data_IF_853757361888
#
_entry.id   IF_853757361888
#
_cell.length_a   1.000
_cell.length_b   1.000
_cell.length_c   1.000
_cell.angle_alpha   90.00
_cell.angle_beta   90.00
_cell.angle_gamma   90.00
#
_symmetry.space_group_name_H-M   'P 1'
#
loop_
_entity.id
_entity.type
_entity.pdbx_description
1 polymer ?
#
# COMPACT_ATOMS: atom_id res chain seq x y z
N UNK A 1 14.40 41.23 -16.52
CA UNK A 1 14.94 39.95 -15.65
C UNK A 1 14.08 38.99 -15.02
N UNK A 2 13.75 38.04 -15.20
CA UNK A 2 12.87 36.90 -14.53
C UNK A 2 13.69 35.82 -13.61
N UNK A 3 13.24 37.02 -12.23
CA UNK A 3 13.87 35.88 -10.77
C UNK A 3 13.30 34.42 -10.83
N UNK A 4 14.46 33.72 -11.10
CA UNK A 4 14.30 32.70 -10.97
C UNK A 4 14.17 31.68 -9.29
N UNK A 5 12.46 31.37 -8.80
CA UNK A 5 12.92 31.20 -7.51
C UNK A 5 13.23 29.38 -7.40
N UNK A 6 14.82 29.59 -6.53
CA UNK A 6 15.41 28.70 -6.60
C UNK A 6 14.54 27.67 -5.77
N UNK A 7 13.86 26.48 -6.08
CA UNK A 7 13.52 25.58 -5.51
C UNK A 7 14.50 24.65 -5.11
N UNK A 8 15.50 25.10 -4.48
CA UNK A 8 16.32 23.43 -4.04
C UNK A 8 15.72 22.81 -3.34
N UNK A 9 15.67 21.63 -3.96
CA UNK A 9 14.79 20.04 -3.85
C UNK A 9 15.47 19.53 -2.40
N UNK A 10 14.68 19.67 -1.64
CA UNK A 10 14.33 19.00 -0.15
C UNK A 10 14.51 17.54 -0.38
N UNK A 11 15.45 16.60 -0.18
CA UNK A 11 15.39 15.67 0.17
C UNK A 11 14.79 15.31 1.26
N UNK A 12 13.74 14.19 1.32
CA UNK A 12 12.91 13.88 2.71
C UNK A 12 13.52 13.32 3.51
N UNK A 13 13.25 13.78 4.89
CA UNK A 13 14.33 13.82 6.30
C UNK A 13 13.00 13.07 6.79
N UNK A 14 13.44 12.22 7.43
CA UNK A 14 12.74 11.04 9.11
C UNK A 14 13.65 11.79 10.13
N UNK A 15 12.60 11.92 10.90
CA UNK A 15 13.26 12.48 12.20
C UNK A 15 12.11 11.97 13.36
N UNK A 16 12.45 11.17 14.53
CA UNK A 16 11.85 11.00 15.72
C UNK A 16 12.54 11.13 16.80
N UNK A 17 11.76 11.23 17.43
CA UNK A 17 12.67 11.65 19.13
C UNK A 17 12.37 10.03 20.43
N UNK A 18 13.24 10.03 21.04
CA UNK A 18 13.65 8.84 21.58
C UNK A 18 14.04 9.12 23.12
N UNK A 19 13.59 7.91 23.99
CA UNK A 19 14.22 7.93 24.90
C UNK A 19 16.24 7.45 25.10
N UNK A 20 16.57 7.79 26.18
CA UNK A 20 18.36 7.08 26.12
C UNK A 20 18.65 5.53 25.71
N UNK A 21 17.21 5.24 26.42
CA UNK A 21 17.62 2.97 26.62
C UNK A 21 17.44 2.79 25.26
N UNK A 22 16.03 3.60 24.10
CA UNK A 22 16.52 3.11 23.39
C UNK A 22 17.16 3.70 22.07
N UNK A 23 17.81 5.19 21.93
CA UNK A 23 18.60 5.49 21.42
C UNK A 23 20.23 4.83 21.26
N UNK A 24 20.39 4.22 22.75
CA UNK A 24 21.65 3.50 23.49
C UNK A 24 21.77 2.23 22.50
N UNK A 25 20.41 1.22 22.63
CA UNK A 25 20.49 0.23 22.08
C UNK A 25 20.44 0.24 20.61
N UNK A 26 19.84 0.78 19.83
CA UNK A 26 19.91 1.00 18.98
C UNK A 26 21.55 1.78 17.88
N UNK A 27 22.10 2.07 19.18
CA UNK A 27 23.64 2.35 18.63
C UNK A 27 24.63 0.99 18.49
N UNK A 28 24.24 0.32 19.85
CA UNK A 28 24.76 -0.58 20.09
C UNK A 28 24.49 -1.80 18.98
N UNK A 29 23.07 -1.74 18.05
CA UNK A 29 22.49 -2.77 17.50
C UNK A 29 23.92 -2.32 15.86
N UNK A 30 23.71 -1.45 15.89
CA UNK A 30 24.44 -0.73 14.58
C UNK A 30 26.05 -0.89 14.74
N UNK A 31 26.72 -0.67 15.64
CA UNK A 31 28.10 -0.92 15.79
C UNK A 31 28.14 -2.31 15.46
N UNK A 32 27.24 -3.69 16.41
CA UNK A 32 27.57 -4.80 16.26
C UNK A 32 27.08 -5.17 14.60
N UNK A 33 26.02 -4.41 13.42
CA UNK A 33 26.15 -4.60 12.24
C UNK A 33 27.27 -3.80 11.74
N UNK A 34 28.05 -3.72 12.09
CA UNK A 34 29.58 -2.95 11.09
C UNK A 34 28.46 -1.39 10.25
N UNK A 35 27.73 -0.53 11.26
CA UNK A 35 27.15 0.30 10.04
C UNK A 35 27.13 1.24 11.35
N UNK A 36 26.93 2.70 10.49
CA UNK A 36 26.18 3.81 11.19
C UNK A 36 25.15 3.75 11.70
N UNK A 37 24.85 4.37 13.04
CA UNK A 37 23.35 4.52 13.45
C UNK A 37 22.24 4.98 12.70
N UNK A 38 22.38 5.92 12.02
CA UNK A 38 21.19 6.18 10.80
C UNK A 38 21.26 5.17 9.47
N UNK A 39 22.71 4.66 9.13
CA UNK A 39 22.26 3.42 8.10
C UNK A 39 21.24 2.11 8.67
N UNK A 40 22.07 1.95 9.59
CA UNK A 40 21.09 1.23 10.72
C UNK A 40 18.87 1.48 10.55
N UNK A 41 19.43 2.78 11.06
CA UNK A 41 18.11 3.27 11.39
C UNK A 41 17.01 3.02 9.66
N UNK A 42 17.74 3.29 8.65
CA UNK A 42 17.07 3.38 7.97
C UNK A 42 17.24 1.66 7.11
N UNK A 43 18.01 1.18 7.41
CA UNK A 43 17.62 -0.53 6.79
C UNK A 43 16.58 -0.92 7.50
N UNK A 44 16.95 -0.75 9.14
CA UNK A 44 15.99 -1.22 9.67
C UNK A 44 14.15 -1.25 9.66
N UNK A 45 14.16 0.39 9.50
CA UNK A 45 12.85 1.24 9.16
C UNK A 45 12.54 0.03 7.69
N UNK A 46 13.26 0.31 6.56
CA UNK A 46 12.71 -0.07 5.49
C UNK A 46 12.51 -1.75 5.30
N UNK A 47 13.25 -2.28 5.83
CA UNK A 47 13.26 -3.58 5.68
C UNK A 47 11.99 -4.29 6.62
N UNK A 48 11.39 -3.74 7.72
CA UNK A 48 10.48 -3.97 8.34
C UNK A 48 9.31 -3.09 7.75
N UNK A 49 9.21 -2.31 6.90
CA UNK A 49 7.88 -1.57 5.77
C UNK A 49 7.73 -2.86 5.00
N UNK A 50 8.68 -3.38 4.03
CA UNK A 50 8.93 -4.65 3.12
C UNK A 50 8.34 -5.67 3.68
N UNK A 51 8.85 -6.18 5.28
CA UNK A 51 7.46 -7.31 5.63
C UNK A 51 6.40 -6.70 6.11
N UNK A 52 5.75 -5.57 6.34
CA UNK A 52 4.26 -5.04 6.46
C UNK A 52 3.94 -5.18 4.87
N UNK A 53 4.38 -4.84 4.07
CA UNK A 53 4.04 -4.58 2.76
C UNK A 53 3.03 -5.51 2.13
N UNK A 54 4.71 -7.21 2.24
CA UNK A 54 4.59 -8.19 1.59
C UNK A 54 3.88 -9.03 2.54
N UNK A 55 3.25 -8.84 3.80
CA UNK A 55 2.20 -9.55 4.71
C UNK A 55 0.77 -9.41 4.03
N UNK A 56 0.81 -7.97 3.76
CA UNK A 56 -0.60 -7.66 3.29
C UNK A 56 -1.13 -7.50 1.94
N UNK A 57 0.20 -7.52 0.87
CA UNK A 57 0.10 -7.90 -0.30
C UNK A 57 0.07 -9.08 -1.26
N UNK A 58 0.49 -10.45 -0.36
CA UNK A 58 0.92 -11.52 -0.66
C UNK A 58 0.18 -12.01 0.27
N UNK A 59 -0.64 -13.41 -0.77
CA UNK A 59 -1.15 -14.41 -0.02
C UNK A 59 -0.33 -15.73 0.36
N UNK A 60 0.39 -15.62 1.10
CA UNK A 60 0.93 -17.27 1.24
C UNK A 60 -0.01 -18.81 0.95
N UNK A 61 0.19 -19.28 0.29
CA UNK A 61 -0.62 -20.61 0.30
C UNK A 61 0.43 -21.87 0.59
N UNK A 62 -0.34 -23.03 1.51
CA UNK A 62 0.10 -23.90 1.27
C UNK A 62 0.38 -24.61 0.00
N UNK A 63 1.16 -25.89 -0.41
CA UNK A 63 1.62 -26.25 -1.74
C UNK A 63 0.21 -26.96 -1.84
N UNK A 64 -0.70 -27.31 -0.97
CA UNK A 64 -1.81 -28.29 -0.99
C UNK A 64 -2.66 -27.20 -2.04
N UNK A 65 -2.99 -25.79 -1.10
CA UNK A 65 -4.14 -24.54 -1.31
C UNK A 65 -3.40 -24.23 -2.61
N UNK A 66 -1.86 -24.41 -3.41
CA UNK A 66 -1.31 -23.81 -4.23
C UNK A 66 -1.82 -24.71 -5.26
N UNK A 67 -1.59 -26.38 -5.28
CA UNK A 67 -2.05 -26.83 -6.54
C UNK A 67 -3.61 -26.91 -6.83
N UNK A 68 -4.48 -26.28 -5.66
CA UNK A 68 -6.02 -26.47 -5.74
C UNK A 68 -5.96 -25.01 -6.69
N UNK A 69 -5.48 -24.13 -6.37
CA UNK A 69 -5.93 -23.06 -7.27
C UNK A 69 -5.59 -22.92 -8.43
N UNK A 70 -4.29 -23.65 -8.66
CA UNK A 70 -3.56 -23.73 -10.14
C UNK A 70 -4.76 -24.57 -11.08
N UNK A 71 -5.36 -26.03 -10.41
CA UNK A 71 -5.90 -26.34 -10.51
C UNK A 71 -7.51 -25.82 -10.81
N UNK A 72 -7.87 -25.02 -10.15
CA UNK A 72 -9.13 -24.20 -10.95
C UNK A 72 -8.96 -23.17 -11.60
N UNK A 73 -7.65 -22.26 -12.03
CA UNK A 73 -6.93 -21.54 -12.80
C UNK A 73 -7.20 -22.03 -14.18
N UNK A 74 -6.61 -23.62 -14.42
CA UNK A 74 -6.73 -24.58 -15.66
C UNK A 74 -7.92 -25.39 -16.06
N UNK A 75 -8.88 -25.33 -15.38
CA UNK A 75 -10.40 -25.52 -15.86
C UNK A 75 -11.51 -24.35 -16.46
N UNK A 76 -12.13 -24.77 -17.22
CA UNK A 76 -12.55 -23.76 -18.23
C UNK A 76 -13.97 -23.43 -16.97
N UNK A 77 -13.95 -21.56 -16.82
CA UNK A 77 -14.72 -20.46 -16.02
C UNK A 77 -15.96 -21.63 -15.69
N UNK A 78 -16.46 -22.07 -14.86
CA UNK A 78 -17.40 -22.08 -14.03
C UNK A 78 -18.57 -21.35 -14.62
N UNK A 79 -20.18 -20.73 -14.63
CA UNK A 79 -20.90 -20.18 -14.83
C UNK A 79 -20.98 -19.91 -13.06
N UNK A 80 -21.15 -18.38 -12.80
CA UNK A 80 -21.26 -18.61 -11.98
C UNK A 80 -22.98 -18.42 -11.22
N UNK A 81 -22.49 -18.37 -9.99
CA UNK A 81 -23.92 -19.04 -9.23
C UNK A 81 -24.95 -17.56 -9.06
N UNK A 82 -26.52 -17.77 -9.43
CA UNK A 82 -27.46 -17.26 -9.35
C UNK A 82 -27.30 -16.13 -8.46
N UNK A 83 -26.67 -16.30 -7.21
CA UNK A 83 -26.85 -15.37 -5.86
C UNK A 83 -25.79 -14.50 -6.57
N UNK A 84 -24.51 -14.93 -7.18
CA UNK A 84 -23.48 -13.93 -7.18
C UNK A 84 -23.76 -13.13 -8.60
N UNK A 85 -24.93 -13.49 -9.45
CA UNK A 85 -25.32 -12.87 -10.57
C UNK A 85 -25.81 -11.88 -9.88
N UNK A 86 -26.71 -11.98 -8.92
CA UNK A 86 -27.82 -11.09 -8.40
C UNK A 86 -26.69 -10.21 -7.91
N UNK A 87 -25.98 -10.57 -6.49
CA UNK A 87 -24.91 -9.19 -5.86
C UNK A 87 -24.25 -8.55 -6.67
N UNK A 88 -23.49 -8.98 -8.12
CA UNK A 88 -23.28 -8.27 -9.17
C UNK A 88 -23.96 -7.34 -9.38
N UNK A 89 -25.45 -7.50 -9.88
CA UNK A 89 -26.38 -7.00 -10.63
C UNK A 89 -26.56 -5.07 -9.32
N UNK A 90 -26.85 -5.75 -8.26
CA UNK A 90 -27.31 -4.56 -7.37
C UNK A 90 -25.98 -3.95 -6.66
N UNK A 91 -24.63 -4.55 -6.75
CA UNK A 91 -23.60 -3.76 -6.87
C UNK A 91 -23.59 -2.53 -7.39
N UNK A 92 -24.07 -3.08 -9.02
CA UNK A 92 -23.63 -2.14 -10.61
C UNK A 92 -24.83 -1.14 -10.01
N UNK A 93 -26.00 -1.60 -9.80
CA UNK A 93 -26.94 -0.50 -9.17
C UNK A 93 -26.47 0.81 -8.33
N UNK A 94 -26.30 -0.27 -7.22
CA UNK A 94 -25.58 1.32 -6.31
C UNK A 94 -24.47 1.77 -6.56
N UNK A 95 -23.92 1.59 -7.26
CA UNK A 95 -22.72 2.12 -7.94
C UNK A 95 -22.66 3.38 -8.95
N UNK A 96 -23.76 3.11 -9.75
CA UNK A 96 -24.41 4.16 -10.75
C UNK A 96 -25.25 5.42 -10.23
N UNK A 97 -25.71 4.50 -9.28
CA UNK A 97 -26.37 5.94 -8.14
C UNK A 97 -25.73 6.48 -7.51
N UNK A 98 -24.61 6.37 -7.09
CA UNK A 98 -23.65 7.46 -6.82
C UNK A 98 -23.02 7.95 -7.96
N UNK A 99 -23.22 7.45 -8.65
CA UNK A 99 -22.42 8.93 -9.46
C UNK A 99 -23.28 9.51 -10.56
N UNK A 100 -24.22 9.10 -10.65
CA UNK A 100 -25.55 9.81 -10.84
C UNK A 100 -25.83 11.63 -9.58
N UNK A 101 -25.68 11.14 -8.75
CA UNK A 101 -26.02 12.36 -7.64
C UNK A 101 -24.28 12.88 -7.37
N UNK A 102 -23.07 12.37 -7.89
CA UNK A 102 -21.74 13.28 -8.30
C UNK A 102 -22.01 14.59 -9.20
N UNK A 103 -22.43 13.42 -10.55
CA UNK A 103 -22.63 14.72 -11.64
C UNK A 103 -23.71 16.03 -11.29
N UNK A 104 -25.04 15.50 -10.43
CA UNK A 104 -25.75 16.60 -10.08
C UNK A 104 -25.30 17.69 -9.18
N UNK A 105 -23.96 17.61 -8.75
CA UNK A 105 -23.40 18.85 -7.87
C UNK A 105 -22.97 19.37 -9.23
N UNK A 106 -22.38 18.88 -10.31
CA UNK A 106 -21.59 20.34 -11.50
C UNK A 106 -22.40 20.95 -12.07
N UNK A 107 -22.98 21.74 -11.49
CA UNK A 107 -24.42 22.90 -12.33
C UNK A 107 -23.36 23.90 -12.91
N UNK A 108 -23.72 24.85 -14.23
CA UNK A 108 -22.63 25.48 -15.31
C UNK A 108 -22.40 26.60 -14.26
N UNK A 109 -21.40 26.74 -13.29
CA UNK A 109 -20.91 28.44 -13.85
C UNK A 109 -20.96 29.05 -15.46
N UNK A 110 -21.86 29.55 -16.03
CA UNK A 110 -22.26 30.44 -17.16
C UNK A 110 -21.66 31.66 -16.69
N UNK A 111 -21.77 32.66 -18.35
CA UNK A 111 -20.57 32.69 -19.39
C UNK A 111 -19.59 33.78 -18.78
#
# INVERSE_FOLDING_TARGET
MKTQTNQAGKDPRLVARVDTQTQQFIAQAAELSGMTMSQFLIDSARSKAEEVVDRITRIRVSIETGNRMLEILDRKPRKPSSKLMQDALDYKESVNDTNATNEAHADPETP
#
